data_IF_201210081483
#
_entry.id   IF_201210081483
#
_cell.length_a   1.000
_cell.length_b   1.000
_cell.length_c   1.000
_cell.angle_alpha   90.00
_cell.angle_beta   90.00
_cell.angle_gamma   90.00
#
_symmetry.space_group_name_H-M   'P 1'
#
loop_
_entity.id
_entity.type
_entity.pdbx_description
1 polymer ?
#
# COMPACT_ATOMS: atom_id res chain seq x y z
N UNK A 1 -2.83 -19.74 17.95
CA UNK A 1 -1.53 -19.42 17.12
C UNK A 1 -1.18 -18.32 17.51
N UNK A 2 0.38 -18.27 16.69
CA UNK A 2 0.90 -16.56 17.26
C UNK A 2 0.60 -15.98 16.00
N UNK A 3 -0.09 -14.64 16.32
CA UNK A 3 -0.73 -13.43 15.44
C UNK A 3 0.44 -12.50 15.45
N UNK A 4 0.60 -11.81 13.99
CA UNK A 4 1.04 -10.61 13.62
C UNK A 4 0.31 -9.61 12.90
N UNK A 5 0.28 -8.60 13.32
CA UNK A 5 -0.40 -7.45 12.61
C UNK A 5 0.56 -6.09 12.14
N UNK A 6 0.97 -6.27 11.00
CA UNK A 6 2.12 -4.92 10.05
C UNK A 6 1.29 -3.91 9.47
N UNK A 7 1.72 -2.79 9.28
CA UNK A 7 1.20 -1.77 8.52
C UNK A 7 2.05 -2.50 7.29
N UNK A 8 1.36 -1.96 6.13
CA UNK A 8 1.75 -1.87 4.79
C UNK A 8 3.05 -1.25 4.27
N UNK A 9 2.51 0.42 4.42
CA UNK A 9 3.13 1.84 3.80
C UNK A 9 4.30 2.14 5.27
N UNK A 10 5.82 2.28 4.79
CA UNK A 10 7.11 2.75 5.94
C UNK A 10 6.93 1.19 6.70
N UNK A 11 6.55 0.08 6.93
CA UNK A 11 6.96 -1.04 7.39
C UNK A 11 6.98 -2.11 7.21
N UNK A 12 6.35 -2.88 6.35
CA UNK A 12 6.85 -3.71 5.12
C UNK A 12 7.25 -3.27 3.86
N UNK A 13 6.58 -2.39 3.46
CA UNK A 13 7.31 -1.23 2.20
C UNK A 13 7.41 -0.07 2.48
N UNK A 14 9.26 -0.32 1.94
CA UNK A 14 9.69 1.19 2.54
C UNK A 14 9.50 2.42 2.91
N UNK A 15 8.66 2.94 1.36
CA UNK A 15 8.04 3.99 1.35
C UNK A 15 6.84 4.35 1.73
N UNK A 16 6.71 5.58 3.09
CA UNK A 16 5.39 5.32 3.76
C UNK A 16 4.55 6.24 2.94
N UNK A 17 5.20 6.82 1.30
CA UNK A 17 4.38 7.57 1.00
C UNK A 17 3.40 6.91 -0.21
N UNK A 18 2.42 6.10 -0.53
CA UNK A 18 1.58 5.28 -1.45
C UNK A 18 1.36 6.33 -2.77
N UNK A 19 1.78 7.57 -2.86
CA UNK A 19 1.20 8.13 -3.96
C UNK A 19 2.21 7.75 -5.33
N UNK A 20 3.13 7.20 -5.47
CA UNK A 20 3.69 6.51 -6.59
C UNK A 20 3.11 5.33 -6.96
N UNK A 21 2.62 4.37 -5.95
CA UNK A 21 1.22 3.34 -6.75
C UNK A 21 0.15 3.99 -7.41
N UNK A 22 -0.42 5.42 -7.17
CA UNK A 22 -1.23 5.72 -7.41
C UNK A 22 -1.52 6.44 -9.06
N UNK A 23 -0.01 6.87 -8.74
CA UNK A 23 0.70 7.04 -10.18
C UNK A 23 0.95 5.84 -11.59
N UNK A 24 1.03 4.89 -10.57
CA UNK A 24 1.47 3.75 -11.70
C UNK A 24 -0.16 3.09 -12.05
N UNK A 25 -1.28 3.23 -11.17
CA UNK A 25 -3.04 3.38 -11.74
C UNK A 25 -3.30 3.88 -12.32
N UNK A 26 -3.22 5.37 -12.22
CA UNK A 26 -2.98 6.44 -12.80
C UNK A 26 -2.60 6.01 -14.36
N UNK A 27 -1.10 6.23 -14.74
CA UNK A 27 -0.92 5.72 -16.13
C UNK A 27 -1.08 4.32 -16.89
N UNK A 28 -1.26 2.87 -15.93
CA UNK A 28 -1.55 1.99 -17.20
C UNK A 28 -3.17 1.84 -17.05
N UNK A 29 -3.97 2.39 -16.32
CA UNK A 29 -5.49 1.80 -16.00
C UNK A 29 -6.00 3.23 -17.44
N UNK A 30 -5.34 4.02 -17.33
CA UNK A 30 -5.83 5.66 -18.42
C UNK A 30 -5.48 6.47 -18.71
N UNK A 31 -3.81 6.05 -19.41
CA UNK A 31 -2.75 6.70 -20.09
C UNK A 31 -1.95 8.03 -19.39
N UNK A 32 -1.83 8.85 -20.43
CA UNK A 32 -1.38 9.76 -19.54
C UNK A 32 -1.65 10.80 -19.14
N UNK A 33 -3.11 11.19 -19.14
CA UNK A 33 -3.78 13.02 -19.16
C UNK A 33 -4.32 12.74 -17.42
N UNK A 34 -4.69 11.68 -16.73
CA UNK A 34 -4.60 11.43 -15.69
C UNK A 34 -3.26 11.21 -14.67
N UNK A 35 -2.41 10.67 -14.93
CA UNK A 35 -0.94 10.79 -14.80
C UNK A 35 -0.81 12.36 -14.27
N UNK A 36 -0.55 12.52 -15.75
CA UNK A 36 0.06 14.54 -15.62
C UNK A 36 -1.14 14.90 -14.50
N UNK A 37 -2.34 14.83 -14.61
CA UNK A 37 -3.40 15.77 -13.77
C UNK A 37 -2.86 15.13 -12.25
N UNK A 38 -2.74 13.74 -12.02
CA UNK A 38 -2.34 13.39 -10.87
C UNK A 38 -0.87 14.48 -10.32
N UNK A 39 0.13 14.19 -11.12
CA UNK A 39 1.14 14.84 -11.10
C UNK A 39 1.26 16.31 -10.88
N UNK A 40 0.22 17.55 -11.25
CA UNK A 40 0.34 18.47 -11.31
C UNK A 40 -0.22 18.83 -9.89
N UNK A 41 -1.36 17.71 -9.29
CA UNK A 41 -2.08 17.88 -8.17
C UNK A 41 -0.91 17.70 -7.03
N UNK A 42 0.13 17.19 -7.34
CA UNK A 42 1.02 16.36 -5.99
C UNK A 42 1.76 17.79 -4.99
N UNK A 43 1.94 18.90 -5.62
CA UNK A 43 1.92 20.03 -4.28
C UNK A 43 1.03 20.21 -3.75
N UNK A 44 -0.48 20.34 -4.17
CA UNK A 44 -1.71 20.45 -3.29
C UNK A 44 -2.30 19.46 -2.66
N UNK A 45 -1.85 17.98 -3.02
CA UNK A 45 -2.24 16.82 -1.95
C UNK A 45 -0.50 16.97 -0.62
N UNK A 46 0.49 16.83 -0.99
CA UNK A 46 1.42 17.16 -0.01
C UNK A 46 0.96 18.38 0.77
N UNK A 47 0.37 19.81 0.32
CA UNK A 47 0.17 20.62 1.12
C UNK A 47 -0.88 20.30 1.88
N UNK A 48 -1.78 19.47 1.53
CA UNK A 48 -2.83 19.01 2.36
C UNK A 48 -2.67 17.52 3.26
N UNK A 49 -1.62 16.95 3.15
CA UNK A 49 -0.87 16.16 4.08
C UNK A 49 -0.20 16.78 5.25
N UNK A 50 0.19 17.78 5.15
CA UNK A 50 0.92 19.09 5.85
C UNK A 50 0.25 20.29 6.86
N UNK A 51 -1.31 20.27 6.52
CA UNK A 51 -1.78 21.34 7.03
C UNK A 51 -3.54 20.65 7.12
N UNK A 52 -3.77 19.56 5.95
CA UNK A 52 -5.28 19.06 5.93
C UNK A 52 -5.37 18.22 6.81
N UNK A 53 -6.65 17.87 7.29
CA UNK A 53 -7.38 16.94 7.74
C UNK A 53 -6.73 15.47 7.66
N UNK A 54 -6.48 14.55 8.28
CA UNK A 54 -6.07 13.24 8.46
C UNK A 54 -6.57 12.46 6.98
N UNK A 55 -5.89 11.85 6.39
CA UNK A 55 -6.08 11.42 5.51
C UNK A 55 -6.76 12.18 3.90
N UNK A 56 -6.96 13.31 4.05
CA UNK A 56 -7.43 14.48 3.15
C UNK A 56 -6.33 14.11 1.66
N UNK A 57 -5.08 14.63 1.89
CA UNK A 57 -4.20 14.39 0.88
C UNK A 57 -4.61 12.41 -0.09
N UNK A 58 -4.46 11.78 0.90
CA UNK A 58 -4.78 10.38 0.03
C UNK A 58 -5.83 10.41 -0.40
N UNK A 59 -7.19 10.43 0.39
CA UNK A 59 -8.65 10.86 -0.21
C UNK A 59 -8.69 11.63 -1.48
N UNK A 60 -7.58 12.50 -1.91
CA UNK A 60 -7.72 13.62 -3.44
C UNK A 60 -6.29 12.59 -3.99
N UNK A 61 -5.95 12.43 -3.66
CA UNK A 61 -4.90 11.40 -4.43
C UNK A 61 -5.71 9.98 -4.91
N UNK A 62 -6.56 9.46 -4.33
CA UNK A 62 -7.05 7.90 -4.91
C UNK A 62 -7.90 8.76 -5.43
N UNK A 63 -9.16 9.92 -5.08
CA UNK A 63 -10.09 10.37 -5.96
C UNK A 63 -9.43 10.44 -8.02
N UNK A 64 -8.38 11.39 -7.60
CA UNK A 64 -7.62 11.75 -9.07
C UNK A 64 -7.20 10.58 -9.69
N UNK A 65 -6.67 9.14 -9.27
CA UNK A 65 -6.18 8.07 -9.39
C UNK A 65 -7.11 7.25 -10.40
N UNK A 66 -8.42 7.05 -9.69
CA UNK A 66 -9.40 6.08 -9.65
C UNK A 66 -10.94 6.66 -10.41
N UNK A 67 -11.08 7.91 -10.17
CA UNK A 67 -12.35 8.59 -10.46
C UNK A 67 -12.74 8.19 -12.17
N UNK A 68 -13.93 7.33 -12.27
CA UNK A 68 -14.33 6.77 -13.59
C UNK A 68 -13.79 5.77 -13.84
N UNK A 69 -12.68 5.51 -13.29
CA UNK A 69 -12.02 4.00 -13.90
C UNK A 69 -12.83 2.48 -13.44
N UNK A 70 -12.89 1.63 -14.36
CA UNK A 70 -13.86 0.32 -14.19
C UNK A 70 -12.94 -0.52 -13.26
N UNK A 71 -13.71 -1.22 -12.26
CA UNK A 71 -13.01 -1.45 -11.06
C UNK A 71 -12.28 -2.79 -11.81
N UNK A 72 -12.61 -3.64 -12.45
CA UNK A 72 -11.77 -4.28 -13.44
C UNK A 72 -10.28 -3.82 -13.93
N UNK A 73 -10.46 -2.77 -14.35
CA UNK A 73 -9.38 -2.19 -14.82
C UNK A 73 -8.45 -1.96 -13.72
N UNK A 74 -8.74 -1.21 -12.46
CA UNK A 74 -8.13 -1.28 -11.46
C UNK A 74 -7.54 -2.27 -10.78
N UNK A 75 -8.13 -3.55 -10.62
CA UNK A 75 -7.72 -4.85 -10.33
C UNK A 75 -6.80 -5.85 -11.29
N UNK A 76 -6.78 -5.40 -12.34
CA UNK A 76 -6.12 -5.68 -13.55
C UNK A 76 -4.58 -5.00 -13.67
N UNK A 77 -4.60 -3.97 -13.16
CA UNK A 77 -3.20 -3.48 -12.69
C UNK A 77 -2.40 -3.47 -11.70
N UNK A 78 -3.49 -3.85 -10.84
CA UNK A 78 -3.18 -4.18 -9.03
C UNK A 78 -2.48 -5.88 -9.01
N UNK A 79 -2.99 -6.71 -10.35
CA UNK A 79 -2.70 -7.73 -10.35
C UNK A 79 -0.98 -8.08 -11.09
N UNK A 80 -0.87 -7.11 -12.26
CA UNK A 80 -0.01 -7.09 -13.33
C UNK A 80 1.13 -6.35 -13.27
N UNK A 81 1.36 -5.14 -12.42
CA UNK A 81 1.92 -4.30 -12.46
C UNK A 81 2.45 -3.58 -11.00
N UNK A 82 1.20 -3.50 -10.13
CA UNK A 82 1.82 -2.95 -8.93
C UNK A 82 2.38 -4.06 -8.06
N UNK A 83 2.51 -5.40 -8.36
CA UNK A 83 3.29 -6.57 -7.64
C UNK A 83 4.75 -6.15 -7.80
N UNK A 84 5.36 -6.20 -8.73
CA UNK A 84 6.54 -5.91 -8.63
C UNK A 84 7.10 -4.51 -8.57
N UNK A 85 6.47 -3.42 -8.43
CA UNK A 85 6.83 -2.18 -7.59
C UNK A 85 6.99 -2.34 -6.22
N UNK A 86 6.09 -3.01 -5.41
CA UNK A 86 5.69 -2.96 -4.49
C UNK A 86 7.05 -4.10 -3.83
N UNK A 87 7.34 -5.63 -4.62
CA UNK A 87 8.32 -6.24 -4.26
C UNK A 87 10.01 -5.54 -4.59
N UNK A 88 9.89 -4.50 -5.14
CA UNK A 88 11.25 -3.66 -5.30
C UNK A 88 11.24 -2.72 -4.17
N UNK A 89 10.40 -2.54 -3.39
CA UNK A 89 10.44 -2.00 -2.43
C UNK A 89 10.07 -2.35 -0.78
N UNK A 90 9.61 -4.10 -0.99
CA UNK A 90 10.16 -4.46 0.70
C UNK A 90 10.71 -3.82 1.46
N UNK A 91 10.43 -4.10 2.27
CA UNK A 91 11.58 -3.92 3.68
C UNK A 91 11.99 -5.64 4.04
N UNK A 92 13.30 -5.85 3.54
CA UNK A 92 13.24 -7.52 4.00
C UNK A 92 13.21 -7.73 5.43
N UNK A 93 13.86 -6.59 6.08
CA UNK A 93 13.87 -6.99 7.71
C UNK A 93 12.75 -6.99 8.23
N UNK A 94 11.25 -6.10 7.71
CA UNK A 94 10.20 -6.53 8.27
C UNK A 94 9.75 -7.46 7.83
N UNK A 95 10.00 -7.90 6.66
CA UNK A 95 9.26 -9.06 6.15
C UNK A 95 9.86 -10.43 6.82
N UNK A 96 11.37 -10.77 7.14
CA UNK A 96 11.49 -11.52 7.84
C UNK A 96 10.90 -11.81 9.39
N UNK A 97 10.81 -11.12 9.97
CA UNK A 97 9.91 -10.65 11.43
C UNK A 97 8.18 -11.00 11.02
N UNK A 98 7.89 -10.82 9.99
CA UNK A 98 6.05 -10.92 9.50
C UNK A 98 6.23 -12.12 9.04
N UNK A 99 7.22 -12.74 8.48
CA UNK A 99 6.85 -14.16 7.94
C UNK A 99 6.88 -15.40 8.94
N UNK A 100 7.45 -14.90 10.30
CA UNK A 100 7.36 -15.91 11.40
C UNK A 100 6.44 -16.38 12.17
N UNK A 101 5.00 -15.56 11.32
CA UNK A 101 4.06 -15.94 12.06
C UNK A 101 3.27 -16.69 11.47
N UNK A 102 2.01 -17.59 12.20
CA UNK A 102 1.17 -18.35 11.69
C UNK A 102 -0.18 -17.42 10.52
N UNK A 103 -0.52 -16.41 11.80
CA UNK A 103 -1.86 -15.70 11.04
C UNK A 103 -1.40 -14.34 10.88
N UNK A 104 -1.21 -13.56 9.89
CA UNK A 104 -0.70 -12.60 9.49
C UNK A 104 -1.55 -12.39 8.80
N UNK A 105 -1.89 -10.65 9.65
CA UNK A 105 -2.72 -9.42 9.18
C UNK A 105 -2.04 -8.15 8.64
N UNK A 106 -2.29 -7.68 7.41
CA UNK A 106 -1.86 -6.80 6.69
C UNK A 106 -2.74 -5.28 7.38
N UNK A 107 -2.11 -3.60 7.60
CA UNK A 107 -3.04 -2.73 7.43
C UNK A 107 -2.72 -1.99 6.42
N UNK A 108 -3.37 -1.20 5.79
CA UNK A 108 -2.68 -0.58 4.46
C UNK A 108 -4.33 0.95 4.64
N UNK A 109 -2.92 2.11 4.05
CA UNK A 109 -4.39 3.23 4.64
C UNK A 109 -4.93 2.92 3.12
N UNK A 110 -3.74 2.58 2.13
CA UNK A 110 -4.30 2.41 0.57
C UNK A 110 -5.57 1.74 0.33
N UNK A 111 -6.33 2.02 -0.89
CA UNK A 111 -7.27 1.02 -1.10
C UNK A 111 -7.25 -0.31 -1.33
N UNK A 112 -8.14 -1.00 -0.95
CA UNK A 112 -7.48 -2.71 -0.06
C UNK A 112 -7.32 -3.33 -2.01
N UNK A 113 -8.56 -2.69 -3.04
CA UNK A 113 -7.78 -3.80 -4.20
C UNK A 113 -6.58 -3.74 -4.88
N UNK A 114 -5.89 -2.39 -4.02
CA UNK A 114 -4.50 -1.94 -4.95
C UNK A 114 -3.80 -2.83 -4.03
N UNK A 115 -3.58 -3.41 -3.31
CA UNK A 115 -2.29 -4.12 -2.62
C UNK A 115 -3.02 -5.76 -2.23
N UNK A 116 -4.21 -5.95 -2.40
CA UNK A 116 -5.05 -7.16 -1.98
C UNK A 116 -4.33 -8.67 -2.94
N UNK A 117 -3.74 -8.20 -4.08
CA UNK A 117 -2.95 -9.39 -4.62
C UNK A 117 -1.50 -9.41 -4.22
N UNK A 118 -0.96 -8.61 -4.43
CA UNK A 118 0.32 -8.61 -3.50
C UNK A 118 0.73 -9.14 -2.40
N UNK A 119 -0.24 -8.51 -1.49
CA UNK A 119 -0.03 -8.80 0.05
C UNK A 119 -0.83 -10.30 0.15
N UNK A 120 -1.79 -10.89 -0.40
CA UNK A 120 -2.06 -12.64 -0.34
C UNK A 120 -1.14 -13.02 -1.10
N UNK A 121 -0.61 -12.80 -2.57
CA UNK A 121 0.09 -14.13 -3.55
C UNK A 121 1.72 -14.20 -3.09
N UNK A 122 2.17 -13.10 -2.36
CA UNK A 122 3.48 -12.63 -2.51
C UNK A 122 3.91 -12.39 -0.91
N UNK A 123 3.20 -12.03 -0.04
CA UNK A 123 3.88 -11.68 1.41
C UNK A 123 2.51 -12.94 1.99
N UNK A 124 1.68 -13.94 1.21
CA UNK A 124 1.14 -14.61 2.46
C UNK A 124 0.17 -14.32 3.05
N UNK A 125 -0.18 -13.37 3.00
CA UNK A 125 -0.97 -12.65 4.57
C UNK A 125 -2.73 -13.05 4.51
N UNK A 126 -3.20 -13.25 5.38
CA UNK A 126 -4.24 -14.15 5.24
C UNK A 126 -5.51 -13.28 5.16
N UNK A 127 -5.42 -11.93 6.13
CA UNK A 127 -6.19 -10.65 5.77
C UNK A 127 -5.51 -9.80 5.90
N UNK A 128 -6.62 -8.71 5.15
CA UNK A 128 -6.33 -6.97 5.10
C UNK A 128 -6.99 -6.33 5.42
N UNK A 129 -6.72 -5.56 6.35
CA UNK A 129 -7.43 -4.32 6.62
C UNK A 129 -7.14 -2.67 6.31
N UNK A 130 -7.78 -2.89 4.95
CA UNK A 130 -7.77 -1.51 3.80
C UNK A 130 -8.96 -0.41 3.67
N UNK A 131 -8.74 0.02 3.38
CA UNK A 131 -9.84 1.11 2.84
C UNK A 131 -10.45 1.02 1.74
N UNK A 132 -11.91 0.41 1.37
CA UNK A 132 -12.63 0.07 0.26
C UNK A 132 -13.24 1.31 -0.41
N UNK A 133 -13.13 1.23 -1.68
CA UNK A 133 -13.85 1.81 -2.63
C UNK A 133 -15.15 2.05 -2.90
N UNK A 134 -15.79 3.33 -3.09
CA UNK A 134 -16.96 3.09 -3.13
C UNK A 134 -17.38 2.88 -4.97
N UNK A 135 -18.31 2.24 -5.43
CA UNK A 135 -18.33 1.92 -6.79
C UNK A 135 -20.14 1.91 -6.94
N UNK A 136 -20.07 2.48 -8.34
CA UNK A 136 -21.68 2.85 -8.82
C UNK A 136 -21.73 1.46 -9.13
N UNK A 137 -23.12 1.72 -9.15
CA UNK A 137 -24.04 0.31 -9.60
C UNK A 137 -23.86 0.01 -11.12
N UNK A 138 -23.10 0.99 -11.87
CA UNK A 138 -22.30 0.16 -13.55
C UNK A 138 -20.70 -0.67 -13.18
N UNK A 139 -20.23 -0.22 -12.14
CA UNK A 139 -19.12 -0.73 -11.79
C UNK A 139 -18.30 -0.05 -11.88
N UNK A 140 -18.02 1.50 -11.99
CA UNK A 140 -17.21 2.09 -12.05
C UNK A 140 -16.90 2.69 -10.37
N UNK A 141 -15.28 2.92 -10.09
CA UNK A 141 -14.95 3.46 -9.24
C UNK A 141 -15.22 5.00 -8.73
N UNK A 142 -16.10 5.71 -8.20
CA UNK A 142 -16.29 7.07 -7.81
C UNK A 142 -15.19 7.66 -7.05
N UNK A 143 -14.21 7.25 -7.25
CA UNK A 143 -12.68 7.51 -6.49
C UNK A 143 -12.87 7.87 -4.97
N UNK A 144 -13.88 7.76 -4.33
CA UNK A 144 -14.33 8.09 -2.85
C UNK A 144 -13.76 6.51 -2.09
N UNK A 145 -13.32 7.00 -1.02
CA UNK A 145 -13.23 5.86 -0.01
C UNK A 145 -14.81 5.68 0.74
N UNK A 146 -15.25 4.32 1.65
CA UNK A 146 -15.73 4.22 2.39
C UNK A 146 -15.22 4.41 3.72
N UNK A 147 -16.30 4.86 4.21
CA UNK A 147 -15.95 4.79 5.33
C UNK A 147 -16.05 3.56 6.41
N UNK A 148 -15.29 2.78 7.22
CA UNK A 148 -15.21 1.50 7.47
C UNK A 148 -14.80 1.67 8.60
N UNK A 149 -14.77 2.48 9.70
CA UNK A 149 -14.57 2.77 10.98
C UNK A 149 -12.84 2.82 11.09
N UNK A 150 -12.95 2.69 12.46
CA UNK A 150 -11.32 2.97 12.86
C UNK A 150 -10.42 1.88 12.62
N UNK A 151 -9.09 1.98 12.28
CA UNK A 151 -8.28 0.54 12.20
C UNK A 151 -8.42 -0.55 12.85
N UNK A 152 -8.42 0.36 14.39
CA UNK A 152 -7.82 -0.18 15.51
C UNK A 152 -9.53 -1.11 16.18
N UNK A 153 -10.43 -0.50 15.87
CA UNK A 153 -11.48 -1.42 15.66
C UNK A 153 -12.00 -2.53 14.90
N UNK A 154 -11.37 -2.14 13.80
CA UNK A 154 -11.76 -3.52 12.70
C UNK A 154 -10.28 -4.48 13.19
N UNK A 155 -9.16 -4.12 13.39
CA UNK A 155 -8.31 -5.17 14.28
C UNK A 155 -9.14 -5.97 15.27
N UNK A 156 -9.41 -5.42 16.23
CA UNK A 156 -10.20 -5.72 16.97
C UNK A 156 -11.56 -6.75 16.77
N UNK A 157 -11.99 -6.35 15.85
CA UNK A 157 -13.40 -6.94 15.37
C UNK A 157 -12.63 -8.85 14.70
N UNK A 158 -11.92 -8.62 14.07
CA UNK A 158 -11.04 -9.51 13.51
C UNK A 158 -10.29 -10.48 14.52
N UNK A 159 -9.99 -9.99 15.94
CA UNK A 159 -9.09 -11.06 16.98
C UNK A 159 -10.58 -11.26 17.53
N UNK A 160 -12.05 -10.97 18.67
CA UNK A 160 -12.24 -11.22 18.99
C UNK A 160 -11.71 -10.10 21.03
N UNK A 161 -11.90 -11.63 21.32
CA UNK A 161 -11.20 -11.16 22.45
C UNK A 161 -9.89 -11.18 22.47
N UNK A 162 -9.41 -12.01 21.69
CA UNK A 162 -7.97 -12.33 21.54
C UNK A 162 -6.81 -11.21 21.09
N UNK A 163 -5.86 -11.25 22.05
CA UNK A 163 -5.01 -9.91 21.44
C UNK A 163 -3.89 -10.20 20.28
N UNK A 164 -3.44 -9.75 19.24
CA UNK A 164 -2.25 -9.90 18.64
C UNK A 164 -0.97 -10.11 19.20
N UNK A 165 -0.16 -10.90 18.98
CA UNK A 165 0.99 -10.87 19.91
C UNK A 165 1.83 -9.70 19.30
N UNK A 166 2.07 -9.23 17.90
CA UNK A 166 3.11 -8.55 17.71
C UNK A 166 2.71 -7.35 16.50
N UNK A 167 2.26 -6.18 16.75
CA UNK A 167 2.30 -4.99 16.04
C UNK A 167 4.04 -4.81 15.66
N UNK A 168 3.88 -4.64 14.13
CA UNK A 168 4.59 -4.01 13.26
C UNK A 168 4.18 -3.10 12.60
N UNK A 169 4.91 -1.66 13.18
CA UNK A 169 4.52 0.01 12.44
C UNK A 169 5.81 0.87 12.70
N UNK A 170 5.84 2.22 12.18
CA UNK A 170 6.28 2.79 12.24
C UNK A 170 6.32 3.49 13.45
N UNK A 171 7.43 4.56 14.48
CA UNK A 171 7.16 4.76 15.65
C UNK A 171 5.92 6.24 15.23
N UNK A 172 5.78 6.92 14.48
CA UNK A 172 4.81 7.69 14.15
C UNK A 172 3.31 8.05 14.84
N UNK A 173 2.72 8.74 15.00
CA UNK A 173 1.06 8.58 15.87
C UNK A 173 -0.01 8.65 14.38
N UNK A 174 0.45 7.98 13.37
CA UNK A 174 -0.26 8.28 12.27
C UNK A 174 -1.97 7.53 12.37
N UNK A 175 -2.75 7.87 12.03
CA UNK A 175 -4.45 6.72 11.88
C UNK A 175 -3.89 5.39 12.22
N UNK A 176 -3.51 4.97 11.04
CA UNK A 176 -2.87 3.62 10.55
C UNK A 176 -2.14 2.74 12.15
N UNK A 177 -1.34 3.50 12.58
CA UNK A 177 -0.69 2.65 13.86
C UNK A 177 -1.49 3.10 15.16
N UNK A 178 -2.76 3.18 15.17
CA UNK A 178 -3.79 2.79 16.40
C UNK A 178 -4.07 1.61 16.92
N UNK A 179 -3.46 0.41 15.61
CA UNK A 179 -4.05 -1.04 16.22
C UNK A 179 -2.66 -1.40 16.94
N UNK A 180 -1.50 -0.21 17.20
CA UNK A 180 -0.05 -1.00 17.68
C UNK A 180 -0.52 -1.26 19.25
N UNK A 181 -2.04 -0.27 19.95
CA UNK A 181 -2.50 -0.09 21.05
C UNK A 181 -2.39 -1.51 21.55
N UNK A 182 -3.67 -1.90 20.56
CA UNK A 182 -3.80 -3.59 20.62
C UNK A 182 -3.15 -4.48 20.85
N UNK A 183 -2.02 -4.60 20.43
CA UNK A 183 -0.96 -5.67 20.57
C UNK A 183 -0.36 -5.84 21.65
N UNK A 184 -0.04 -7.06 22.09
CA UNK A 184 0.76 -7.46 23.31
C UNK A 184 2.27 -6.60 23.21
N UNK A 185 2.89 -6.57 22.12
CA UNK A 185 4.59 -6.20 21.82
C UNK A 185 4.04 -5.24 20.59
N UNK A 186 5.27 -5.02 20.40
CA UNK A 186 4.97 -3.49 19.46
C UNK A 186 6.56 -3.70 19.01
N UNK A 187 7.01 -3.58 17.62
CA UNK A 187 8.22 -3.16 17.07
C UNK A 187 8.21 -2.57 16.27
N UNK A 188 9.69 -1.52 16.76
CA UNK A 188 9.51 -0.10 14.96
C UNK A 188 10.99 -0.42 14.80
N UNK A 189 10.91 -0.08 13.34
CA UNK A 189 12.49 -0.08 12.65
C UNK A 189 13.31 0.69 13.61
N UNK A 190 14.33 -0.02 13.90
CA UNK A 190 15.19 -0.85 12.62
C UNK A 190 15.14 -2.45 13.78
N UNK A 191 14.13 -3.22 12.83
CA UNK A 191 13.67 -4.73 13.44
C UNK A 191 15.06 -5.64 13.49
N UNK A 192 15.92 -4.96 14.17
CA UNK A 192 17.38 -5.53 14.64
C UNK A 192 17.61 -6.48 15.56
N UNK A 193 16.36 -6.13 16.32
CA UNK A 193 16.67 -6.32 17.95
C UNK A 193 15.92 -8.08 17.47
N UNK A 194 14.67 -8.56 16.47
CA UNK A 194 13.76 -9.30 16.62
C UNK A 194 15.14 -10.44 15.54
N UNK A 195 15.37 -9.76 14.40
CA UNK A 195 16.02 -10.40 13.68
C UNK A 195 17.45 -11.02 14.07
N UNK A 196 17.67 -10.40 15.14
CA UNK A 196 19.14 -11.34 15.36
C UNK A 196 18.66 -12.93 16.65
N UNK A 197 17.36 -12.72 16.82
CA UNK A 197 17.17 -13.45 18.25
C UNK A 197 16.64 -15.23 17.25
N UNK A 198 16.16 -15.03 15.48
CA UNK A 198 16.03 -16.30 14.83
C UNK A 198 16.82 -16.45 13.52
N UNK A 199 17.88 -16.47 13.53
CA UNK A 199 18.97 -16.80 12.38
C UNK A 199 18.38 -18.35 12.13
N UNK A 200 17.74 -18.91 13.12
CA UNK A 200 17.67 -20.41 13.03
C UNK A 200 16.21 -21.22 11.76
N UNK A 201 15.25 -20.18 11.64
CA UNK A 201 14.24 -20.39 10.78
C UNK A 201 14.26 -20.33 9.27
N UNK A 202 14.36 -21.26 8.13
CA UNK A 202 13.70 -20.58 7.07
C UNK A 202 14.00 -19.72 6.16
N UNK A 203 14.72 -19.65 5.34
CA UNK A 203 14.65 -18.09 4.23
C UNK A 203 13.47 -18.36 3.22
N UNK A 204 12.43 -18.10 4.21
CA UNK A 204 11.32 -17.82 3.23
C UNK A 204 11.03 -16.16 2.47
N UNK A 205 11.88 -16.47 1.54
CA UNK A 205 11.29 -15.38 0.27
C UNK A 205 10.20 -14.99 0.49
N UNK A 206 9.63 -13.77 0.03
CA UNK A 206 8.70 -13.45 -0.33
C UNK A 206 8.59 -14.08 -2.16
N UNK A 207 7.20 -14.54 -2.53
CA UNK A 207 7.15 -15.05 -3.90
C UNK A 207 6.95 -14.33 -4.47
N UNK A 208 8.45 -14.74 -5.82
CA UNK A 208 8.69 -13.59 -6.43
C UNK A 208 7.39 -13.39 -7.47
N UNK A 209 7.78 -12.33 -7.94
CA UNK A 209 6.59 -11.39 -8.80
C UNK A 209 7.15 -11.71 -10.34
N UNK A 210 6.24 -12.58 -11.11
CA UNK A 210 6.60 -12.87 -12.96
C UNK A 210 6.10 -11.88 -13.41
N UNK A 211 6.93 -10.65 -13.66
CA UNK A 211 6.06 -9.80 -14.57
C UNK A 211 7.06 -9.90 -16.19
N UNK A 212 5.49 -9.62 -16.74
CA UNK A 212 5.33 -10.10 -18.17
C UNK A 212 5.80 -8.58 -19.11
N UNK A 213 5.02 -7.49 -18.99
CA UNK A 213 5.29 -6.07 -19.13
C UNK A 213 4.68 -5.28 -18.30
N UNK A 214 5.03 -4.15 -18.67
CA UNK A 214 4.56 -3.03 -17.94
C UNK A 214 4.93 -1.98 -18.42
N UNK A 215 4.80 -0.50 -18.93
CA UNK A 215 5.42 0.32 -19.34
C UNK A 215 6.25 1.52 -18.92
N UNK A 216 6.63 1.10 -17.59
CA UNK A 216 7.53 1.95 -17.18
C UNK A 216 8.02 0.76 -16.04
N UNK A 217 9.74 0.79 -16.38
CA UNK A 217 10.74 0.34 -15.81
C UNK A 217 10.86 0.40 -14.66
N UNK A 218 11.04 1.67 -13.94
CA UNK A 218 11.02 2.41 -13.05
C UNK A 218 9.76 2.73 -11.93
N UNK A 219 9.43 2.92 -10.87
CA UNK A 219 8.48 3.32 -10.00
C UNK A 219 8.30 4.77 -10.04
N UNK A 220 7.52 5.42 -10.57
CA UNK A 220 7.21 7.07 -10.78
C UNK A 220 7.21 7.78 -9.77
N UNK A 221 8.35 7.91 -9.37
CA UNK A 221 8.23 9.16 -8.55
C UNK A 221 7.88 10.60 -8.58
N UNK A 222 7.66 11.87 -8.32
CA UNK A 222 6.95 12.80 -8.90
C UNK A 222 7.72 13.09 -9.79
N UNK A 223 9.25 13.60 -9.61
CA UNK A 223 10.69 14.10 -10.60
C UNK A 223 10.70 13.49 -11.50
N UNK A 224 10.63 11.72 -11.13
CA UNK A 224 10.85 10.65 -12.64
C UNK A 224 9.56 11.39 -13.16
N UNK A 225 8.64 11.13 -12.40
CA UNK A 225 6.81 11.43 -13.69
C UNK A 225 7.22 12.79 -14.42
N UNK A 226 7.71 13.56 -14.18
CA UNK A 226 7.73 14.52 -14.58
C UNK A 226 8.78 14.87 -16.08
N UNK A 227 10.00 14.14 -15.59
CA UNK A 227 11.11 13.80 -16.77
C UNK A 227 10.04 12.82 -17.87
N UNK A 228 9.25 11.82 -17.22
CA UNK A 228 8.65 10.66 -18.27
C UNK A 228 7.52 11.61 -19.42
N UNK A 229 7.34 12.79 -18.59
CA UNK A 229 6.28 13.93 -19.23
C UNK A 229 7.03 14.67 -20.27
N UNK A 230 7.99 15.36 -19.89
CA UNK A 230 8.92 15.91 -20.63
C UNK A 230 9.48 15.41 -21.92
N UNK A 231 10.02 14.40 -21.24
CA UNK A 231 10.32 13.41 -23.01
C UNK A 231 9.32 12.92 -23.91
N UNK A 232 8.44 12.58 -23.84
CA UNK A 232 7.12 12.20 -24.48
C UNK A 232 7.37 13.19 -25.80
N UNK A 233 7.42 14.32 -25.95
CA UNK A 233 6.82 15.25 -26.80
C UNK A 233 8.61 14.77 -27.53
N UNK A 234 10.03 14.99 -27.19
CA UNK A 234 10.99 14.29 -28.46
C UNK A 234 10.91 13.19 -28.71
N UNK A 235 10.09 12.22 -28.20
CA UNK A 235 10.13 10.70 -29.10
C UNK A 235 9.51 10.76 -29.96
N UNK A 236 8.27 11.67 -29.95
CA UNK A 236 7.68 11.58 -31.44
C UNK A 236 8.31 12.61 -32.39
N UNK A 237 9.21 13.27 -32.28
CA UNK A 237 10.23 14.40 -32.74
C UNK A 237 10.95 13.95 -33.69
#
# INVERSE_FOLDING_TARGET
MVSVVAELEGTLVKDPDPFSYFMLIAFEASGLIRFALLLLFWPVIHLLELLGPEDAGLKLTTFIAVAGLRISEIESVARAVLPKFYMDDINMDAWRVFSQFDKRVVVTKTPRIMVERFVKEHLRADEIIGSELVVNRFGFATGLVRDVGTISGRVSKLFGDEKPFLGLGRPSDSSSNSFMSICKERCHPPFTYIGKLVDNHNDLRPVPVIFHDGRLVKRPTPATGLLILLWIPIGFA
#
